data_IF_776124015107
#
_entry.id   IF_776124015107
#
_cell.length_a   1.000
_cell.length_b   1.000
_cell.length_c   1.000
_cell.angle_alpha   90.00
_cell.angle_beta   90.00
_cell.angle_gamma   90.00
#
_symmetry.space_group_name_H-M   'P 1'
#
loop_
_entity.id
_entity.type
_entity.pdbx_description
1 polymer ?
#
# COMPACT_ATOMS: atom_id res chain seq x y z
N UNK A 1 -13.60 -1.83 -7.36
CA UNK A 1 -13.72 -1.22 -6.05
C UNK A 1 -12.97 -0.66 -5.14
N UNK A 2 -12.21 -0.27 -5.24
CA UNK A 2 -10.53 -0.11 -4.04
C UNK A 2 -10.40 1.46 -4.66
N UNK A 3 -10.10 1.45 -6.47
CA UNK A 3 -9.60 2.20 -7.05
C UNK A 3 -10.13 3.63 -6.85
N UNK A 4 -11.11 4.24 -6.59
CA UNK A 4 -12.07 5.06 -6.62
C UNK A 4 -11.77 5.78 -5.48
N UNK A 5 -10.99 5.62 -4.05
CA UNK A 5 -10.75 6.13 -2.78
C UNK A 5 -9.77 6.63 -2.69
N UNK A 6 -9.46 7.19 -2.01
CA UNK A 6 -8.70 8.45 -1.51
C UNK A 6 -8.53 7.76 0.04
N UNK A 7 -9.20 7.04 0.66
CA UNK A 7 -9.75 6.27 2.01
C UNK A 7 -8.88 4.92 1.94
N UNK A 8 -8.15 4.64 1.96
CA UNK A 8 -7.43 3.37 2.37
C UNK A 8 -6.60 3.18 3.41
N UNK A 9 -6.67 2.43 4.31
CA UNK A 9 -6.07 2.03 5.89
C UNK A 9 -5.92 0.49 5.49
N UNK A 10 -4.13 0.65 5.91
CA UNK A 10 -3.33 -0.97 6.05
C UNK A 10 -3.39 -1.01 7.44
N UNK A 11 -3.68 -2.17 7.82
CA UNK A 11 -3.22 -2.93 9.26
C UNK A 11 -2.51 -4.57 9.21
N UNK A 12 -1.35 -4.58 8.57
CA UNK A 12 -0.82 -5.90 9.07
C UNK A 12 -1.12 -6.47 10.09
N UNK A 13 -0.72 -7.71 10.11
CA UNK A 13 -1.24 -8.38 11.68
C UNK A 13 0.59 -7.94 12.60
N UNK A 14 0.09 -7.96 13.72
CA UNK A 14 0.86 -7.94 14.99
C UNK A 14 1.91 -9.23 14.40
N UNK A 15 2.84 -8.77 15.70
CA UNK A 15 3.80 -10.41 15.72
C UNK A 15 3.10 -11.62 16.19
N UNK A 16 2.13 -11.24 16.89
CA UNK A 16 1.37 -12.70 17.35
C UNK A 16 0.82 -13.47 16.14
N UNK A 17 0.87 -12.83 14.88
CA UNK A 17 0.29 -13.46 13.79
C UNK A 17 -1.62 -13.42 13.50
N UNK A 18 -2.43 -12.43 14.62
CA UNK A 18 -3.95 -12.77 14.70
C UNK A 18 -3.89 -11.52 15.17
N UNK A 19 -3.76 -10.49 15.78
CA UNK A 19 -4.17 -9.21 15.67
C UNK A 19 -3.67 -7.88 15.02
N UNK A 20 -4.40 -7.34 14.35
CA UNK A 20 -3.85 -6.52 13.63
C UNK A 20 -3.27 -5.25 14.12
N UNK A 21 -2.41 -5.11 13.09
CA UNK A 21 -1.69 -3.65 13.33
C UNK A 21 -2.71 -2.27 14.07
N UNK A 22 -2.46 -1.08 13.74
CA UNK A 22 -2.63 0.05 14.16
C UNK A 22 -3.62 0.74 12.46
N UNK A 23 -4.50 1.05 12.04
CA UNK A 23 -5.02 1.12 11.17
C UNK A 23 -4.18 2.42 10.67
N UNK A 24 -3.45 2.47 9.12
CA UNK A 24 -2.45 3.39 8.65
C UNK A 24 -3.47 4.09 8.00
N UNK A 25 -3.72 5.36 7.25
CA UNK A 25 -4.26 6.02 6.05
C UNK A 25 -2.65 5.97 5.32
N UNK A 26 -3.24 5.62 4.22
CA UNK A 26 -2.05 5.46 2.84
C UNK A 26 -2.55 5.51 1.66
N UNK A 27 -1.64 6.09 1.03
CA UNK A 27 -2.09 6.49 -0.91
C UNK A 27 -1.69 5.06 -0.98
N UNK A 28 -2.80 4.70 -2.11
CA UNK A 28 -2.75 3.50 -3.10
C UNK A 28 -3.32 3.95 -4.63
N UNK A 29 -2.51 3.27 -5.27
CA UNK A 29 -2.99 3.15 -7.20
C UNK A 29 -3.30 1.97 -7.56
N UNK A 30 -4.02 1.42 -8.68
CA UNK A 30 -4.29 0.35 -9.34
C UNK A 30 -3.35 0.35 -10.56
N UNK A 31 -2.45 -0.42 -10.86
CA UNK A 31 -1.72 -0.88 -12.01
C UNK A 31 -1.76 -2.32 -12.71
N UNK A 32 -2.34 -2.52 -13.80
CA UNK A 32 -3.06 -3.67 -14.25
C UNK A 32 -4.40 -4.49 -13.16
N UNK A 33 -4.73 -3.87 -12.67
CA UNK A 33 -6.02 -4.75 -11.68
C UNK A 33 -5.72 -5.03 -10.60
N UNK A 34 -4.14 -4.60 -10.49
CA UNK A 34 -3.36 -4.70 -8.96
C UNK A 34 -3.62 -3.72 -8.01
N UNK A 35 -3.57 -3.87 -6.78
CA UNK A 35 -3.38 -2.78 -5.93
C UNK A 35 -1.98 -2.21 -5.45
N UNK A 36 -1.31 -1.04 -5.13
CA UNK A 36 -0.31 -1.16 -5.08
C UNK A 36 0.14 0.14 -4.09
N UNK A 37 0.81 0.33 -2.66
CA UNK A 37 0.91 1.52 -2.03
C UNK A 37 2.60 1.73 -1.72
N UNK A 38 2.68 3.13 -1.55
CA UNK A 38 4.11 3.42 -1.18
C UNK A 38 4.16 3.81 0.40
N UNK A 39 5.11 2.94 1.60
CA UNK A 39 5.53 4.06 2.44
C UNK A 39 6.17 5.17 1.92
N UNK A 40 5.44 6.30 3.16
CA UNK A 40 6.51 7.76 2.64
C UNK A 40 7.65 7.66 3.48
N UNK A 41 7.38 6.97 4.50
CA UNK A 41 8.90 6.59 4.83
C UNK A 41 10.10 6.16 4.43
N UNK A 42 9.64 5.20 3.63
CA UNK A 42 10.68 4.14 3.11
C UNK A 42 10.67 3.18 3.74
N UNK A 43 11.46 2.00 3.57
CA UNK A 43 11.76 1.01 4.06
C UNK A 43 11.81 1.32 5.54
N UNK A 44 12.34 2.56 6.30
CA UNK A 44 11.81 2.16 7.80
C UNK A 44 10.62 2.60 8.41
N UNK A 45 9.30 2.71 7.68
CA UNK A 45 8.40 2.26 7.74
C UNK A 45 7.84 1.17 8.77
N UNK A 46 7.43 1.31 9.78
CA UNK A 46 7.02 0.22 10.55
C UNK A 46 5.86 -0.11 10.43
N UNK A 47 5.02 -0.11 9.40
CA UNK A 47 3.91 -0.40 8.68
C UNK A 47 4.28 -1.77 7.63
N UNK A 48 5.13 -0.82 6.84
CA UNK A 48 5.93 -1.60 5.38
C UNK A 48 6.78 -2.41 6.26
N UNK A 49 7.61 -2.60 7.31
CA UNK A 49 8.27 -3.54 7.86
C UNK A 49 7.27 -4.83 8.22
N UNK A 50 6.00 -4.73 9.01
CA UNK A 50 4.93 -5.47 9.08
C UNK A 50 4.54 -6.13 7.83
N UNK A 51 3.65 -5.36 7.25
CA UNK A 51 3.79 -5.81 6.10
C UNK A 51 4.49 -7.24 5.27
N UNK A 52 5.56 -7.12 4.94
CA UNK A 52 6.53 -7.89 4.30
C UNK A 52 6.91 -8.71 5.21
N UNK A 53 6.96 -8.70 6.47
CA UNK A 53 7.38 -9.69 7.85
C UNK A 53 6.30 -10.52 8.05
N UNK A 54 5.03 -10.30 7.68
CA UNK A 54 4.07 -11.18 8.42
C UNK A 54 3.30 -11.72 6.80
N UNK A 55 3.51 -10.86 5.78
CA UNK A 55 2.79 -11.20 4.61
C UNK A 55 1.13 -10.99 4.70
N UNK A 56 0.59 -10.66 5.71
CA UNK A 56 -1.01 -10.99 6.02
C UNK A 56 -1.20 -9.71 6.80
N UNK A 57 -2.57 -9.34 6.36
CA UNK A 57 -3.31 -8.74 7.73
C UNK A 57 -4.26 -8.29 6.61
N UNK A 58 -5.00 -6.86 7.52
CA UNK A 58 -6.22 -5.99 6.61
C UNK A 58 -6.10 -4.72 6.24
N UNK A 59 -7.12 -4.44 5.13
CA UNK A 59 -7.39 -3.32 4.66
C UNK A 59 -8.68 -2.87 4.77
N UNK A 60 -9.01 -1.54 4.89
CA UNK A 60 -10.08 -0.79 5.14
C UNK A 60 -10.57 0.15 4.04
N UNK A 61 -11.23 0.15 2.89
CA UNK A 61 -11.74 1.02 2.00
C UNK A 61 -13.05 1.42 1.78
N UNK A 62 -13.41 2.67 1.78
CA UNK A 62 -14.66 3.35 1.93
C UNK A 62 -16.18 2.22 3.00
N UNK A 63 -15.45 2.08 4.57
CA UNK A 63 -15.43 1.07 5.41
C UNK A 63 -15.33 -0.06 5.02
N UNK A 64 -15.66 -0.65 4.26
CA UNK A 64 -15.37 -2.53 4.01
C UNK A 64 -14.41 -2.93 4.30
N UNK A 65 -13.99 -3.62 5.43
CA UNK A 65 -12.72 -4.45 5.59
C UNK A 65 -12.68 -5.91 4.75
N UNK A 66 -11.19 -6.14 4.40
CA UNK A 66 -11.31 -7.18 3.69
C UNK A 66 -9.57 -7.60 4.17
N UNK A 67 -9.60 -9.04 4.59
CA UNK A 67 -8.38 -9.30 4.66
C UNK A 67 -7.36 -9.52 3.16
N UNK A 68 -6.27 -9.43 3.34
CA UNK A 68 -5.33 -9.52 2.15
C UNK A 68 -3.34 -10.26 2.21
N UNK A 69 -3.45 -10.44 1.44
CA UNK A 69 -2.01 -10.34 1.71
C UNK A 69 -0.81 -9.76 1.15
N UNK A 70 0.10 -9.31 1.68
CA UNK A 70 1.19 -8.39 1.79
C UNK A 70 2.80 -8.94 0.42
N UNK A 71 3.10 -8.49 0.01
CA UNK A 71 4.52 -8.63 -0.83
C UNK A 71 4.92 -7.62 -1.55
N UNK A 72 6.21 -7.61 -1.56
CA UNK A 72 6.94 -6.79 -2.11
C UNK A 72 6.73 -6.54 -3.35
N UNK A 73 6.69 -5.29 -4.59
CA UNK A 73 6.16 -4.90 -5.68
C UNK A 73 7.83 -5.92 -6.50
N UNK A 74 7.20 -5.54 -7.69
CA UNK A 74 8.76 -6.03 -8.75
C UNK A 74 8.56 -4.58 -8.67
N UNK A 75 10.62 -4.01 -8.67
CA UNK A 75 10.65 -3.10 -8.82
C UNK A 75 10.36 -2.66 -10.80
N UNK A 76 10.32 -3.45 -11.73
CA UNK A 76 9.71 -3.21 -12.92
C UNK A 76 8.46 -2.50 -13.45
N UNK A 77 7.87 -2.53 -12.32
CA UNK A 77 6.62 -2.03 -12.63
C UNK A 77 7.12 -0.80 -11.60
N UNK A 78 7.60 0.07 -10.96
CA UNK A 78 7.82 1.22 -10.70
C UNK A 78 7.54 2.25 -11.55
N UNK A 79 7.44 2.41 -12.32
CA UNK A 79 7.52 3.68 -13.50
C UNK A 79 6.01 3.49 -13.82
N UNK A 80 5.53 2.25 -13.53
CA UNK A 80 3.81 2.56 -14.29
C UNK A 80 3.50 2.64 -12.75
N UNK A 81 3.78 2.05 -11.92
CA UNK A 81 3.00 2.93 -10.57
C UNK A 81 3.03 4.85 -10.27
N UNK A 82 4.27 4.86 -10.76
CA UNK A 82 4.96 6.24 -10.54
C UNK A 82 3.55 7.01 -11.40
N UNK A 83 3.23 6.41 -12.63
CA UNK A 83 2.18 7.27 -13.43
C UNK A 83 0.98 7.02 -13.31
N UNK A 84 0.91 6.30 -12.48
CA UNK A 84 -0.44 5.65 -11.62
C UNK A 84 -0.76 7.02 -10.32
N UNK A 85 0.22 7.55 -10.24
CA UNK A 85 0.59 8.17 -8.98
C UNK A 85 0.63 9.62 -8.90
N UNK A 86 1.33 9.81 -10.57
CA UNK A 86 0.78 11.21 -10.90
C UNK A 86 -0.54 11.55 -11.53
N UNK A 87 -1.51 10.38 -12.61
CA UNK A 87 -2.78 10.58 -12.44
C UNK A 87 -3.64 10.92 -11.24
N UNK A 88 -3.52 9.90 -10.06
CA UNK A 88 -4.54 10.02 -8.94
C UNK A 88 -4.50 11.45 -8.52
N UNK A 89 -3.00 11.35 -8.11
CA UNK A 89 -2.64 12.89 -6.89
C UNK A 89 -1.75 13.99 -7.43
N UNK A 90 -1.94 14.06 -9.11
CA UNK A 90 -1.12 15.03 -9.62
C UNK A 90 -1.28 16.23 -8.96
N UNK A 91 -2.09 16.84 -8.48
CA UNK A 91 -2.30 17.97 -7.64
C UNK A 91 -1.94 18.05 -6.34
N UNK A 92 -1.05 17.13 -5.84
CA UNK A 92 -0.84 17.21 -4.35
C UNK A 92 0.70 17.43 -4.52
N UNK A 93 0.85 18.60 -2.90
CA UNK A 93 2.41 18.77 -2.81
C UNK A 93 3.42 17.47 -2.71
N UNK A 94 2.89 16.57 -2.19
CA UNK A 94 3.63 15.42 -1.44
C UNK A 94 3.85 14.47 -2.39
N UNK A 95 3.38 14.50 -3.75
CA UNK A 95 3.40 13.53 -5.16
C UNK A 95 5.51 13.17 -5.23
N UNK A 96 6.06 14.24 -5.19
CA UNK A 96 7.07 14.36 -5.44
C UNK A 96 8.09 13.07 -4.59
N UNK A 97 7.84 13.23 -3.46
CA UNK A 97 8.30 12.54 -2.38
C UNK A 97 7.26 11.07 -2.16
N UNK A 98 6.44 11.28 -2.57
CA UNK A 98 5.61 9.48 -3.16
C UNK A 98 6.13 8.80 -4.23
N UNK A 99 6.67 9.52 -5.47
CA UNK A 99 7.34 8.97 -6.26
C UNK A 99 8.88 8.98 -6.57
N UNK A 100 9.62 9.20 -5.16
CA UNK A 100 10.99 9.41 -5.35
C UNK A 100 11.46 8.26 -4.52
N UNK A 101 12.80 8.11 -4.44
CA UNK A 101 13.73 6.64 -4.91
C UNK A 101 13.06 6.30 -2.83
N UNK A 102 13.02 6.72 -2.39
CA UNK A 102 12.93 6.53 -0.93
C UNK A 102 11.42 5.89 -0.92
N UNK A 103 10.65 6.08 -1.22
CA UNK A 103 9.41 5.23 -1.55
C UNK A 103 9.11 4.44 -2.12
N UNK A 104 9.66 4.39 -3.76
CA UNK A 104 9.67 3.39 -4.50
C UNK A 104 10.30 1.83 -3.82
N UNK A 105 11.19 2.33 -2.89
CA UNK A 105 12.02 1.04 -2.25
C UNK A 105 11.41 0.40 -1.39
N UNK A 106 10.16 1.07 -0.86
CA UNK A 106 8.73 0.64 -0.22
C UNK A 106 7.77 0.56 -0.92
N UNK A 107 7.88 -0.04 -1.99
CA UNK A 107 6.12 -0.44 -2.89
C UNK A 107 5.73 -1.66 -2.32
N UNK A 108 4.86 -1.82 -2.13
CA UNK A 108 3.89 -3.34 -1.49
C UNK A 108 3.02 -3.46 -2.47
N UNK A 109 2.86 -4.98 -2.72
CA UNK A 109 1.40 -5.34 -3.65
C UNK A 109 0.36 -5.90 -2.67
N UNK A 110 -0.80 -5.36 -2.29
CA UNK A 110 -2.23 -5.51 -1.86
C UNK A 110 -2.96 -6.55 -2.53
N UNK A 111 -2.96 -7.84 -2.22
CA UNK A 111 -3.66 -8.80 -2.75
C UNK A 111 -5.07 -9.17 -1.91
N UNK A 112 -5.95 -8.89 -2.66
CA UNK A 112 -7.37 -9.44 -1.44
C UNK A 112 -7.20 -11.32 -1.83
N UNK A 113 -7.50 -11.45 -0.53
CA UNK A 113 -7.26 -12.99 -0.08
C UNK A 113 -8.97 -13.22 -0.14
N UNK A 114 -9.89 -13.66 -1.27
CA UNK A 114 -10.97 -14.03 -1.72
C UNK A 114 -11.45 -15.51 -0.52
N UNK A 115 -12.12 -15.27 -0.24
CA UNK A 115 -12.98 -16.48 0.52
C UNK A 115 -14.19 -16.73 -0.69
#
# INVERSE_FOLDING_TARGET
WIADTDDLHIAPFRDDGVTYGTPTWIWSVVVDGNLYARAYNGTASSWYDAALRQKAGRITAASMKRDVAFARANDALAEQIDEAYKAKYGSSPYLASMIGHKARAATVIIIPVDR
#
